data_IF_184579380444
#
_entry.id   IF_184579380444
#
_cell.length_a   1.000
_cell.length_b   1.000
_cell.length_c   1.000
_cell.angle_alpha   90.00
_cell.angle_beta   90.00
_cell.angle_gamma   90.00
#
_symmetry.space_group_name_H-M   'P 1'
#
loop_
_entity.id
_entity.type
_entity.pdbx_description
1 polymer ?
#
# COMPACT_ATOMS: atom_id res chain seq x y z
N UNK A 1 -14.28 2.10 22.47
CA UNK A 1 -14.63 0.08 22.13
C UNK A 1 -13.70 -0.28 20.73
N UNK A 2 -12.90 -0.51 21.09
CA UNK A 2 -12.16 -1.68 20.30
C UNK A 2 -13.06 -2.30 19.24
N UNK A 3 -12.93 -1.46 17.94
CA UNK A 3 -13.88 -2.40 16.78
C UNK A 3 -12.93 -3.58 16.23
N UNK A 4 -13.73 -5.03 16.93
CA UNK A 4 -13.12 -6.41 16.64
C UNK A 4 -12.88 -5.82 14.78
N UNK A 5 -11.67 -6.37 14.91
CA UNK A 5 -10.63 -6.61 13.36
C UNK A 5 -12.19 -7.43 12.60
N UNK A 6 -12.49 -6.97 11.33
CA UNK A 6 -12.88 -8.71 10.79
C UNK A 6 -12.27 -8.54 9.15
N UNK A 7 -12.59 -9.64 8.50
CA UNK A 7 -12.63 -9.54 7.13
C UNK A 7 -13.92 -10.23 6.00
N UNK A 8 -13.68 -9.43 4.82
CA UNK A 8 -14.97 -10.20 4.23
C UNK A 8 -15.24 -11.68 3.89
N UNK A 9 -16.33 -12.85 4.26
CA UNK A 9 -16.21 -14.07 3.84
C UNK A 9 -15.67 -14.53 2.41
N UNK A 10 -15.89 -13.40 1.64
CA UNK A 10 -15.61 -13.76 0.09
C UNK A 10 -14.82 -12.50 -0.26
N UNK A 11 -13.84 -12.57 -1.35
CA UNK A 11 -13.53 -11.55 -1.88
C UNK A 11 -14.03 -10.69 -2.56
N UNK A 12 -14.06 -9.09 -2.56
CA UNK A 12 -14.99 -8.25 -2.99
C UNK A 12 -14.52 -8.06 -4.38
N UNK A 13 -15.78 -8.25 -5.54
CA UNK A 13 -15.87 -8.10 -6.98
C UNK A 13 -16.20 -6.27 -6.96
N UNK A 14 -16.05 -5.73 -8.34
CA UNK A 14 -16.75 -4.73 -8.82
C UNK A 14 -18.21 -4.41 -8.42
N UNK A 15 -18.81 -4.95 -8.39
CA UNK A 15 -20.37 -4.82 -8.20
C UNK A 15 -20.88 -4.78 -6.33
N UNK A 16 -19.90 -5.68 -5.37
CA UNK A 16 -20.11 -5.52 -4.34
C UNK A 16 -19.25 -4.66 -3.61
N UNK A 17 -18.41 -3.96 -4.56
CA UNK A 17 -17.68 -2.43 -3.96
C UNK A 17 -18.66 -1.23 -3.88
N UNK A 18 -19.61 -1.49 -5.26
CA UNK A 18 -20.38 -0.01 -5.12
C UNK A 18 -21.52 -0.18 -4.10
N UNK A 19 -21.90 -1.31 -3.67
CA UNK A 19 -22.65 -1.56 -2.60
C UNK A 19 -21.96 -1.43 -1.13
N UNK A 20 -20.60 -1.90 -1.09
CA UNK A 20 -19.78 -1.51 0.51
C UNK A 20 -19.68 0.29 0.65
N UNK A 21 -19.37 0.35 -0.52
CA UNK A 21 -18.97 2.17 -0.50
C UNK A 21 -20.27 2.64 -0.14
N UNK A 22 -21.52 2.52 -0.30
CA UNK A 22 -22.84 3.31 -0.21
C UNK A 22 -23.28 2.98 1.53
N UNK A 23 -23.10 1.25 1.38
CA UNK A 23 -23.73 0.73 3.17
C UNK A 23 -22.00 -0.24 2.89
N UNK A 24 -21.22 0.12 3.97
CA UNK A 24 -20.56 -1.09 4.50
C UNK A 24 -20.74 -2.46 5.53
N UNK A 25 -21.80 -2.37 5.83
CA UNK A 25 -22.53 -3.73 5.99
C UNK A 25 -23.19 -4.55 5.18
N UNK A 26 -23.15 -4.18 3.78
CA UNK A 26 -23.74 -5.42 2.69
C UNK A 26 -23.60 -6.33 2.45
N UNK A 27 -22.28 -6.89 3.02
CA UNK A 27 -21.68 -8.23 2.97
C UNK A 27 -21.32 -8.92 4.14
N UNK A 28 -21.20 -9.66 4.62
CA UNK A 28 -21.37 -10.47 5.40
C UNK A 28 -19.55 -10.69 5.64
N UNK A 29 -19.07 -10.68 6.67
CA UNK A 29 -18.20 -10.02 7.68
C UNK A 29 -17.70 -11.39 8.84
N UNK A 30 -16.47 -12.39 8.42
CA UNK A 30 -16.19 -13.14 9.46
C UNK A 30 -15.22 -12.15 10.74
N UNK A 31 -14.46 -12.54 12.32
CA UNK A 31 -13.75 -11.62 12.54
C UNK A 31 -12.61 -12.38 12.31
N UNK A 32 -11.19 -11.85 12.52
CA UNK A 32 -9.99 -12.25 11.89
C UNK A 32 -9.31 -12.78 13.43
N UNK A 33 -8.67 -13.71 13.19
CA UNK A 33 -7.63 -13.84 14.37
C UNK A 33 -6.26 -12.76 14.63
N UNK A 34 -6.23 -12.43 16.05
CA UNK A 34 -5.47 -11.38 16.63
C UNK A 34 -5.92 -10.45 17.46
N UNK A 35 -5.52 -9.71 18.07
CA UNK A 35 -6.28 -8.29 18.25
C UNK A 35 -5.28 -6.87 17.78
N UNK A 36 -5.91 -5.79 17.30
CA UNK A 36 -5.34 -4.83 17.40
C UNK A 36 -6.34 -3.51 16.70
N UNK A 37 -5.60 -2.27 17.25
CA UNK A 37 -6.18 -1.16 17.27
C UNK A 37 -6.19 -0.61 16.03
N UNK A 38 -7.48 0.18 15.45
CA UNK A 38 -7.38 1.56 14.17
C UNK A 38 -7.58 2.52 14.98
N UNK A 39 -7.20 2.84 16.17
CA UNK A 39 -7.49 4.11 17.02
C UNK A 39 -6.25 5.17 16.60
N UNK A 40 -5.12 4.76 16.62
CA UNK A 40 -4.05 6.04 15.69
C UNK A 40 -4.36 6.46 14.57
N UNK A 41 -4.55 4.89 13.65
CA UNK A 41 -4.55 5.00 12.47
C UNK A 41 -5.92 5.80 12.10
N UNK A 42 -6.76 5.54 12.79
CA UNK A 42 -8.30 6.54 12.31
C UNK A 42 -7.60 7.91 12.72
N UNK A 43 -7.20 8.48 13.75
CA UNK A 43 -7.01 9.76 14.57
C UNK A 43 -5.74 10.83 13.29
N UNK A 44 -5.15 9.62 12.55
CA UNK A 44 -4.50 10.37 11.82
C UNK A 44 -4.95 10.76 10.45
N UNK A 45 -5.58 9.52 9.89
CA UNK A 45 -6.52 9.97 8.77
C UNK A 45 -7.44 10.98 9.17
N UNK A 46 -8.17 11.14 10.21
CA UNK A 46 -9.18 12.33 10.30
C UNK A 46 -8.34 13.77 10.64
N UNK A 47 -7.21 13.53 11.20
CA UNK A 47 -5.98 14.83 11.05
C UNK A 47 -5.71 14.94 10.06
N UNK A 48 -5.54 14.30 8.72
CA UNK A 48 -5.02 14.36 7.58
C UNK A 48 -6.39 15.15 6.77
N UNK A 49 -8.01 14.37 7.06
CA UNK A 49 -9.00 15.12 5.94
C UNK A 49 -9.01 16.51 6.68
N UNK A 50 -8.90 16.70 8.16
CA UNK A 50 -8.83 18.37 8.52
C UNK A 50 -8.60 18.97 7.62
N UNK A 51 -7.24 18.77 7.46
CA UNK A 51 -6.00 19.92 6.63
C UNK A 51 -6.53 19.76 5.58
N UNK A 52 -7.02 19.34 4.83
CA UNK A 52 -7.83 19.36 3.45
C UNK A 52 -9.07 20.00 3.71
N UNK A 53 -9.01 21.32 3.70
CA UNK A 53 -9.78 22.38 3.53
C UNK A 53 -11.08 22.04 2.64
N UNK A 54 -12.09 23.64 2.23
CA UNK A 54 -12.90 23.09 1.57
C UNK A 54 -12.67 22.67 -0.04
N UNK A 55 -11.08 22.37 -0.81
CA UNK A 55 -10.84 22.36 -1.94
C UNK A 55 -9.93 21.14 -1.56
N UNK A 56 -10.26 20.47 -2.75
CA UNK A 56 -9.19 19.20 -2.83
C UNK A 56 -7.48 19.20 -3.12
N UNK A 57 -6.73 18.98 -2.17
CA UNK A 57 -5.33 19.10 -2.33
C UNK A 57 -4.80 18.50 -3.59
N UNK A 58 -3.52 19.13 -4.04
CA UNK A 58 -3.06 18.26 -5.01
C UNK A 58 -2.30 17.38 -5.02
N UNK A 59 -2.43 16.18 -6.10
CA UNK A 59 -2.04 14.79 -5.85
C UNK A 59 -0.78 14.71 -5.24
N UNK A 60 0.43 15.27 -5.38
CA UNK A 60 1.71 15.91 -4.72
C UNK A 60 1.43 15.92 -3.34
N UNK A 61 0.49 16.89 -3.27
CA UNK A 61 0.21 17.00 -1.38
C UNK A 61 -0.50 15.89 -1.36
N UNK A 62 -1.42 15.31 -1.78
CA UNK A 62 -1.92 13.71 -1.15
C UNK A 62 -0.83 12.66 -1.06
N UNK A 63 -0.27 12.50 -1.54
CA UNK A 63 0.57 11.42 -1.70
C UNK A 63 1.55 11.78 -0.79
N UNK A 64 2.06 12.92 0.41
CA UNK A 64 2.65 12.90 1.48
C UNK A 64 2.09 11.99 2.53
N UNK A 65 0.37 11.72 2.26
CA UNK A 65 -0.18 10.68 3.26
C UNK A 65 -0.02 9.57 3.43
N UNK A 66 0.82 9.08 2.50
CA UNK A 66 1.15 7.78 2.62
C UNK A 66 2.72 7.65 3.41
N UNK A 67 3.28 8.74 3.51
CA UNK A 67 4.53 8.62 4.52
C UNK A 67 3.59 8.93 6.33
N UNK A 68 2.92 9.75 6.24
CA UNK A 68 2.27 9.62 7.66
C UNK A 68 1.38 8.67 8.30
N UNK A 69 0.43 8.09 7.66
CA UNK A 69 -0.22 6.78 7.63
C UNK A 69 0.68 5.45 8.00
N UNK A 70 1.85 5.09 6.86
CA UNK A 70 2.47 4.25 6.96
C UNK A 70 2.87 3.45 8.72
N UNK A 71 3.70 4.07 9.36
CA UNK A 71 3.40 3.78 10.91
C UNK A 71 2.88 3.83 11.45
N UNK A 72 1.36 4.18 11.84
CA UNK A 72 0.27 3.67 12.70
C UNK A 72 -0.41 2.52 11.96
N UNK A 73 -0.22 2.30 10.62
CA UNK A 73 -0.85 1.34 10.24
C UNK A 73 0.14 0.19 10.59
N UNK A 74 1.26 0.15 10.43
CA UNK A 74 2.54 -0.87 10.59
C UNK A 74 2.46 -1.11 12.05
N UNK A 75 2.47 -0.29 12.73
CA UNK A 75 2.15 -0.58 14.38
C UNK A 75 0.96 -1.20 14.88
N UNK A 76 -0.06 -0.71 14.20
CA UNK A 76 -1.53 -0.91 14.38
C UNK A 76 -1.82 -2.62 13.93
N UNK A 77 -0.55 -3.17 13.28
CA UNK A 77 -0.68 -4.13 12.17
C UNK A 77 0.03 -5.26 12.38
N UNK A 78 1.54 -5.15 12.57
CA UNK A 78 2.34 -6.05 12.61
C UNK A 78 2.50 -6.81 13.91
N UNK A 79 1.64 -6.98 14.17
CA UNK A 79 0.96 -8.22 15.35
C UNK A 79 0.39 -9.23 14.89
N UNK A 80 -0.56 -8.79 14.17
CA UNK A 80 -1.32 -9.75 13.52
C UNK A 80 -0.57 -11.09 12.55
N UNK A 81 -1.26 -12.31 12.95
CA UNK A 81 -0.68 -13.44 11.94
C UNK A 81 -0.90 -12.83 10.77
N UNK A 82 0.44 -13.56 10.14
CA UNK A 82 0.50 -13.35 8.45
C UNK A 82 -0.51 -13.84 7.64
N UNK A 83 -1.02 -15.04 7.81
CA UNK A 83 -2.37 -15.97 7.36
C UNK A 83 -3.46 -14.62 7.02
N UNK A 84 -3.43 -13.73 7.58
CA UNK A 84 -4.36 -12.41 8.09
C UNK A 84 -4.00 -11.55 7.22
N UNK A 85 -2.40 -11.33 7.38
CA UNK A 85 -1.61 -10.25 6.64
C UNK A 85 -1.91 -10.27 4.52
N UNK A 86 -1.74 -11.52 4.56
CA UNK A 86 -1.83 -11.78 3.51
C UNK A 86 -3.66 -12.77 2.72
N UNK A 87 -4.30 -12.44 3.85
CA UNK A 87 -5.91 -12.57 2.91
C UNK A 87 -6.11 -11.15 2.13
N UNK A 88 -6.68 -10.88 1.20
CA UNK A 88 -7.16 -9.37 0.49
C UNK A 88 -8.17 -9.25 0.95
N UNK A 89 -8.91 -10.06 1.62
CA UNK A 89 -10.50 -9.96 2.10
C UNK A 89 -10.72 -9.12 3.25
N UNK A 90 -9.13 -9.15 3.96
CA UNK A 90 -9.45 -8.41 5.39
C UNK A 90 -9.36 -7.04 4.57
N UNK A 91 -7.90 -6.90 3.57
CA UNK A 91 -7.70 -5.33 3.37
C UNK A 91 -8.42 -4.82 2.26
N UNK A 92 -9.99 -5.39 1.67
CA UNK A 92 -10.77 -5.03 0.84
C UNK A 92 -11.66 -4.21 2.29
N UNK A 93 -11.71 -5.20 3.17
CA UNK A 93 -12.57 -4.95 4.55
C UNK A 93 -12.05 -3.62 4.90
N UNK A 94 -10.63 -3.68 5.29
CA UNK A 94 -9.95 -2.20 5.86
C UNK A 94 -10.47 -1.20 4.96
N UNK A 95 -10.15 -1.55 3.85
CA UNK A 95 -10.46 -0.10 2.49
C UNK A 95 -11.84 0.14 2.48
N UNK A 96 -12.66 -0.84 2.74
CA UNK A 96 -14.03 -0.12 2.03
C UNK A 96 -14.93 0.13 3.74
N UNK A 97 -14.76 -0.34 4.63
CA UNK A 97 -15.18 0.12 6.06
C UNK A 97 -14.48 0.86 7.10
N UNK A 98 -13.15 0.90 7.80
CA UNK A 98 -12.79 2.13 8.51
C UNK A 98 -11.91 2.63 8.28
N UNK A 99 -11.45 2.43 7.08
CA UNK A 99 -10.57 3.30 6.51
C UNK A 99 -11.06 3.58 4.70
N UNK A 100 -12.30 3.48 4.86
CA UNK A 100 -12.73 3.87 3.28
C UNK A 100 -12.41 5.10 2.79
N UNK A 101 -12.29 6.66 3.64
CA UNK A 101 -12.31 8.19 3.54
C UNK A 101 -10.78 8.07 3.01
N UNK A 102 -9.91 7.46 3.80
CA UNK A 102 -8.08 7.89 3.68
C UNK A 102 -7.96 7.45 2.55
N UNK A 103 -9.10 6.00 1.62
CA UNK A 103 -8.70 6.29 -0.09
C UNK A 103 -9.14 6.50 -0.65
N UNK A 104 -10.32 7.44 -0.42
CA UNK A 104 -11.21 8.73 -1.10
C UNK A 104 -9.88 9.81 -1.39
N UNK A 105 -9.85 10.28 0.00
CA UNK A 105 -9.18 11.47 0.19
C UNK A 105 -7.42 11.43 -0.99
N UNK A 106 -6.99 10.14 -0.30
CA UNK A 106 -5.77 9.91 -0.83
C UNK A 106 -5.29 9.78 -2.22
N UNK A 107 -6.43 9.35 -3.22
CA UNK A 107 -6.22 8.65 -4.32
C UNK A 107 -7.71 9.90 -5.38
N UNK A 108 -8.53 10.28 -4.82
CA UNK A 108 -9.58 11.10 -5.52
C UNK A 108 -9.67 12.61 -4.92
N UNK A 109 -9.07 12.83 -4.13
CA UNK A 109 -9.25 13.79 -2.89
C UNK A 109 -10.04 14.17 -2.37
N UNK A 110 -11.48 13.86 -2.67
CA UNK A 110 -12.65 14.02 -1.72
C UNK A 110 -13.75 12.84 -1.89
N UNK A 111 -14.68 12.42 -1.44
CA UNK A 111 -15.63 11.76 -1.19
C UNK A 111 -16.64 11.76 -2.13
N UNK A 112 -16.23 11.70 -3.50
CA UNK A 112 -17.52 11.89 -4.42
C UNK A 112 -18.77 11.73 -3.91
N UNK A 113 -19.50 12.62 -4.72
CA UNK A 113 -22.00 12.26 -4.45
C UNK A 113 -21.84 11.17 -4.88
N UNK A 114 -21.39 10.96 -6.07
CA UNK A 114 -22.00 9.81 -6.94
C UNK A 114 -20.67 8.63 -6.99
N UNK A 115 -19.83 7.71 -6.21
CA UNK A 115 -18.68 6.56 -6.28
C UNK A 115 -18.83 6.33 -7.07
N UNK A 116 -20.03 5.44 -7.37
CA UNK A 116 -19.96 4.55 -8.58
C UNK A 116 -19.60 4.94 -10.17
N UNK A 117 -20.27 6.11 -10.22
CA UNK A 117 -20.04 6.87 -11.48
C UNK A 117 -18.21 7.33 -11.05
N UNK A 118 -17.52 7.89 -10.16
CA UNK A 118 -15.49 7.70 -10.34
C UNK A 118 -15.37 6.31 -10.74
N UNK A 119 -15.65 5.67 -9.82
CA UNK A 119 -14.89 4.38 -10.05
C UNK A 119 -15.43 3.43 -11.21
N UNK A 120 -16.46 4.04 -12.43
CA UNK A 120 -16.62 3.01 -13.48
C UNK A 120 -15.30 4.31 -14.77
N UNK A 121 -15.18 5.53 -14.27
CA UNK A 121 -13.90 5.53 -15.32
C UNK A 121 -12.58 5.37 -14.93
N UNK A 122 -12.33 4.54 -13.55
CA UNK A 122 -11.23 4.37 -13.51
C UNK A 122 -10.56 3.00 -12.55
N UNK A 123 -9.98 1.77 -13.48
CA UNK A 123 -10.13 0.50 -13.05
C UNK A 123 -8.65 0.92 -11.81
N UNK A 124 -7.86 1.61 -12.05
CA UNK A 124 -6.69 2.05 -11.26
C UNK A 124 -7.21 2.28 -9.69
N UNK A 125 -8.22 3.57 -9.50
CA UNK A 125 -8.96 3.66 -8.42
C UNK A 125 -9.48 2.44 -7.41
N UNK A 126 -10.70 2.22 -8.20
CA UNK A 126 -10.57 0.45 -7.82
C UNK A 126 -9.64 -0.79 -7.22
N UNK A 127 -9.09 -0.53 -7.99
CA UNK A 127 -7.59 -1.38 -7.73
C UNK A 127 -7.18 -1.24 -6.55
N UNK A 128 -7.02 0.55 -5.67
CA UNK A 128 -6.92 0.73 -4.00
C UNK A 128 -7.72 0.42 -3.21
N UNK A 129 -8.56 0.24 -3.54
CA UNK A 129 -9.69 -0.56 -2.70
C UNK A 129 -9.98 -1.67 -2.51
N UNK A 130 -9.50 -2.71 -3.73
CA UNK A 130 -9.72 -4.11 -4.00
C UNK A 130 -8.39 -4.66 -4.30
N UNK A 131 -7.44 -4.90 -5.42
CA UNK A 131 -6.45 -5.04 -5.03
C UNK A 131 -6.95 -6.38 -5.87
N UNK A 132 -5.74 -7.15 -5.79
CA UNK A 132 -5.63 -8.73 -5.83
C UNK A 132 -4.84 -9.59 -5.27
N UNK A 133 -5.01 -10.91 -4.59
CA UNK A 133 -4.60 -11.85 -3.87
C UNK A 133 -2.96 -12.18 -4.62
N UNK A 134 -1.91 -11.51 -4.98
CA UNK A 134 -0.82 -11.20 -5.86
C UNK A 134 -0.22 -10.48 -5.43
N UNK A 135 1.06 -10.30 -5.58
CA UNK A 135 2.34 -9.29 -5.57
C UNK A 135 2.05 -7.63 -5.94
N UNK A 136 1.76 -7.73 -6.91
CA UNK A 136 0.95 -6.38 -8.04
C UNK A 136 -0.37 -5.72 -7.38
N UNK A 137 -1.21 -6.97 -6.98
CA UNK A 137 -2.64 -6.63 -6.50
C UNK A 137 -2.18 -5.69 -4.87
N UNK A 138 -1.40 -6.65 -4.01
CA UNK A 138 -1.03 -5.13 -2.60
C UNK A 138 0.19 -4.84 -2.85
N UNK A 139 0.68 -4.07 -3.89
CA UNK A 139 1.10 -2.81 -4.12
C UNK A 139 0.35 -2.01 -4.61
N UNK A 140 -0.55 -2.37 -5.37
CA UNK A 140 -1.73 -1.71 -6.01
C UNK A 140 -3.04 -1.23 -5.09
N UNK A 141 -3.34 -1.93 -4.10
CA UNK A 141 -4.34 -1.71 -2.86
C UNK A 141 -3.88 -0.96 -1.81
N UNK A 142 -4.66 0.05 -1.25
CA UNK A 142 -4.10 1.15 -0.89
C UNK A 142 -3.52 1.47 0.57
N UNK A 143 -3.98 0.55 1.46
CA UNK A 143 -3.10 -0.05 2.55
C UNK A 143 -2.27 -0.89 2.51
N UNK A 144 -2.35 -2.49 1.80
CA UNK A 144 -1.34 -3.32 1.75
C UNK A 144 -0.22 -2.81 1.49
N UNK A 145 0.17 -1.59 0.24
CA UNK A 145 1.17 -1.05 -0.03
C UNK A 145 1.79 -0.66 1.15
N UNK A 146 0.97 0.08 1.68
CA UNK A 146 2.04 1.05 3.28
C UNK A 146 2.62 -0.21 3.59
N UNK A 147 2.00 -1.21 4.56
CA UNK A 147 2.01 -2.56 5.23
C UNK A 147 3.19 -3.13 4.86
N UNK A 148 3.10 -3.16 3.57
CA UNK A 148 3.89 -4.13 3.08
C UNK A 148 5.64 -3.66 2.61
N UNK A 149 5.38 -2.25 2.54
CA UNK A 149 6.53 -1.34 2.41
C UNK A 149 6.79 -1.54 3.81
N UNK A 150 6.58 -0.95 4.49
CA UNK A 150 7.17 -1.03 6.27
C UNK A 150 7.52 -2.20 6.53
N UNK A 151 6.62 -3.40 6.33
CA UNK A 151 7.13 -4.85 6.81
C UNK A 151 8.24 -5.41 6.33
N UNK A 152 8.49 -4.73 5.01
CA UNK A 152 10.10 -5.20 4.44
C UNK A 152 11.16 -4.29 4.06
N UNK A 153 10.64 -3.23 4.89
CA UNK A 153 12.01 -1.96 5.15
C UNK A 153 12.39 -1.46 6.58
N UNK A 154 11.12 -1.71 7.75
CA UNK A 154 11.81 -1.43 8.83
C UNK A 154 12.79 -2.46 9.27
N UNK A 155 13.38 -1.74 10.47
CA UNK A 155 14.31 -2.54 11.12
C UNK A 155 14.40 -1.32 12.80
N UNK A 156 14.76 -2.12 13.35
CA UNK A 156 15.13 -1.77 15.08
C UNK A 156 16.19 -0.49 14.97
N UNK A 157 16.94 -0.37 14.19
CA UNK A 157 18.16 0.38 13.65
C UNK A 157 17.62 1.53 13.26
N UNK A 158 17.11 1.44 11.64
CA UNK A 158 16.92 2.56 11.02
C UNK A 158 15.38 3.23 11.34
N UNK A 159 14.68 2.09 11.79
CA UNK A 159 13.31 2.56 12.03
C UNK A 159 12.32 2.68 10.90
N UNK A 160 12.01 3.70 10.35
CA UNK A 160 10.92 3.72 9.01
C UNK A 160 11.91 4.90 8.07
N UNK A 161 13.29 4.74 8.12
CA UNK A 161 14.06 5.80 7.18
C UNK A 161 14.09 5.01 6.19
N UNK A 162 14.24 3.72 5.77
CA UNK A 162 13.77 3.75 4.21
C UNK A 162 12.53 3.67 3.79
N UNK A 163 11.43 3.34 4.36
CA UNK A 163 10.14 3.44 4.32
C UNK A 163 9.67 4.89 4.06
N UNK A 164 10.29 5.79 4.56
CA UNK A 164 9.40 7.21 4.23
C UNK A 164 10.46 7.60 3.17
N UNK A 165 11.85 7.28 2.99
CA UNK A 165 12.39 7.54 1.55
C UNK A 165 11.36 6.55 0.09
N UNK A 166 11.37 4.97 0.27
CA UNK A 166 10.64 4.75 -0.49
C UNK A 166 9.17 5.68 -1.15
N UNK A 167 8.29 5.92 0.16
CA UNK A 167 7.12 6.84 -0.24
C UNK A 167 6.95 8.08 -0.44
N UNK A 168 8.19 9.03 -0.55
CA UNK A 168 8.29 9.98 -0.87
C UNK A 168 8.61 9.93 -2.52
N UNK A 169 8.71 8.99 -2.95
CA UNK A 169 8.52 9.42 -4.45
C UNK A 169 7.57 8.28 -5.17
N UNK A 170 6.65 8.54 -5.29
CA UNK A 170 5.32 7.37 -6.08
C UNK A 170 5.72 6.75 -7.26
N UNK A 171 6.73 7.32 -8.06
CA UNK A 171 6.95 6.50 -9.25
C UNK A 171 8.09 5.71 -8.97
N UNK A 172 9.04 6.36 -8.06
CA UNK A 172 10.21 5.20 -7.39
C UNK A 172 9.74 4.14 -6.69
N UNK A 173 8.63 4.23 -5.56
CA UNK A 173 7.93 3.07 -4.98
C UNK A 173 7.21 2.36 -6.08
N UNK A 174 6.53 2.40 -7.11
CA UNK A 174 5.73 1.53 -8.64
C UNK A 174 7.05 1.44 -8.98
N UNK A 175 8.21 1.97 -9.80
CA UNK A 175 9.35 1.15 -10.41
C UNK A 175 9.95 -0.68 -9.29
N UNK A 176 9.67 -0.15 -7.77
CA UNK A 176 10.49 -1.76 -6.86
C UNK A 176 9.06 -2.16 -6.66
N UNK A 177 8.07 -1.65 -6.00
CA UNK A 177 7.50 -2.72 -5.38
C UNK A 177 6.19 -3.05 -6.29
N UNK A 178 6.30 -2.90 -7.16
CA UNK A 178 5.07 -3.85 -8.40
C UNK A 178 6.30 -4.96 -9.07
N UNK A 179 7.30 -5.27 -8.88
CA UNK A 179 8.31 -6.42 -8.97
C UNK A 179 8.24 -7.43 -8.08
N UNK A 180 8.73 -8.37 -8.66
CA UNK A 180 8.74 -9.76 -7.77
C UNK A 180 9.67 -10.06 -6.67
N UNK A 181 10.78 -9.03 -6.63
CA UNK A 181 11.36 -8.92 -5.65
C UNK A 181 11.06 -7.78 -4.50
N UNK A 182 10.29 -7.28 -4.47
CA UNK A 182 9.58 -6.15 -3.87
C UNK A 182 9.61 -6.66 -2.60
N UNK A 183 9.41 -7.67 -1.96
CA UNK A 183 9.64 -8.11 -0.41
C UNK A 183 10.82 -8.69 -0.25
N UNK A 184 11.46 -8.68 -0.82
CA UNK A 184 13.29 -9.12 -0.30
C UNK A 184 14.27 -7.51 -0.13
N UNK A 185 14.33 -7.23 1.04
CA UNK A 185 14.55 -6.11 1.79
C UNK A 185 16.31 -5.74 1.26
N UNK A 186 17.24 -6.50 0.95
CA UNK A 186 18.60 -6.27 -0.15
C UNK A 186 18.42 -5.72 -1.36
N UNK A 187 17.07 -6.08 -1.92
CA UNK A 187 17.02 -5.80 -3.27
C UNK A 187 16.67 -4.16 -3.55
N UNK A 188 15.12 -3.95 -2.42
CA UNK A 188 14.37 -2.77 -2.05
C UNK A 188 15.87 -1.79 -1.98
N UNK A 189 16.74 -2.25 -0.71
CA UNK A 189 17.27 -1.05 -0.14
C UNK A 189 18.42 -0.68 -1.33
N UNK A 190 18.88 -1.76 -1.75
CA UNK A 190 20.00 -1.38 -3.39
C UNK A 190 19.02 -0.30 -4.04
N UNK A 191 18.10 -0.54 -4.89
CA UNK A 191 17.14 0.12 -5.65
C UNK A 191 17.08 1.46 -4.93
N UNK A 192 16.45 1.53 -3.97
CA UNK A 192 16.40 3.33 -3.17
C UNK A 192 17.35 3.62 -3.08
N UNK A 193 18.76 3.21 -2.95
CA UNK A 193 19.87 3.67 -2.53
C UNK A 193 20.65 4.39 -4.43
N UNK A 194 20.37 3.28 -5.49
CA UNK A 194 20.64 3.77 -6.43
C UNK A 194 19.72 4.34 -7.16
N UNK A 195 18.63 4.15 -7.38
CA UNK A 195 17.70 5.18 -7.99
C UNK A 195 17.13 6.12 -7.52
N UNK A 196 17.33 6.54 -6.24
CA UNK A 196 16.29 8.36 -5.61
C UNK A 196 16.52 9.17 -6.57
N UNK A 197 17.70 9.29 -6.94
CA UNK A 197 18.20 10.82 -7.77
C UNK A 197 17.76 9.92 -9.36
N UNK A 198 17.23 9.30 -9.58
CA UNK A 198 17.26 9.18 -10.99
C UNK A 198 16.20 9.21 -11.77
N UNK A 199 15.67 10.20 -12.81
CA UNK A 199 14.99 9.90 -13.43
C UNK A 199 14.02 8.50 -13.72
N UNK A 200 12.52 8.64 -14.11
CA UNK A 200 11.60 7.78 -13.99
C UNK A 200 11.64 6.68 -15.16
N UNK A 201 12.64 7.32 -15.97
CA UNK A 201 12.82 6.14 -16.97
C UNK A 201 13.43 5.51 -16.65
N UNK A 202 14.58 5.84 -16.13
CA UNK A 202 16.06 5.00 -15.61
C UNK A 202 15.64 4.29 -14.80
N UNK A 203 15.09 4.65 -13.64
CA UNK A 203 14.37 3.96 -12.76
C UNK A 203 13.70 2.43 -12.82
N UNK A 204 12.65 2.71 -14.13
CA UNK A 204 11.75 1.62 -14.74
C UNK A 204 12.97 0.82 -15.35
N UNK A 205 13.99 1.10 -16.28
CA UNK A 205 14.67 0.44 -16.72
C UNK A 205 15.52 -0.54 -16.37
N UNK A 206 16.27 0.50 -14.74
CA UNK A 206 17.26 -0.32 -13.75
C UNK A 206 16.75 -1.69 -12.96
N UNK A 207 15.11 -1.08 -13.07
CA UNK A 207 14.46 -2.57 -12.29
C UNK A 207 13.94 -3.10 -12.90
N UNK A 208 13.56 -3.37 -14.32
CA UNK A 208 13.48 -4.33 -15.40
C UNK A 208 14.63 -5.29 -15.70
N UNK A 209 15.94 -4.48 -15.63
CA UNK A 209 16.81 -5.39 -16.19
C UNK A 209 17.55 -5.98 -14.64
N UNK A 210 17.43 -5.21 -13.59
CA UNK A 210 17.33 -6.46 -12.42
C UNK A 210 16.11 -7.56 -12.42
N UNK A 211 14.92 -7.44 -12.34
CA UNK A 211 13.81 -8.46 -12.51
C UNK A 211 14.56 -9.27 -13.49
N UNK A 212 14.85 -9.08 -14.82
CA UNK A 212 15.25 -9.66 -15.82
C UNK A 212 16.19 -10.95 -15.36
N UNK A 213 17.40 -10.17 -15.05
CA UNK A 213 18.59 -11.22 -14.37
C UNK A 213 18.17 -11.79 -12.97
N UNK A 214 17.00 -11.85 -12.23
CA UNK A 214 16.52 -12.46 -11.11
C UNK A 214 15.57 -13.97 -11.93
N UNK A 215 15.35 -13.75 -13.29
CA UNK A 215 15.29 -14.91 -13.94
C UNK A 215 16.34 -16.02 -14.13
N UNK A 216 17.26 -16.01 -13.89
CA UNK A 216 18.42 -16.40 -13.88
C UNK A 216 19.35 -17.14 -12.80
N UNK A 217 18.91 -16.28 -11.76
CA UNK A 217 19.39 -16.31 -10.33
C UNK A 217 19.09 -15.83 -9.20
N UNK A 218 19.03 -17.03 -8.66
CA UNK A 218 18.15 -17.30 -6.97
C UNK A 218 18.79 -15.86 -6.33
N UNK A 219 17.25 -15.30 -6.26
CA UNK A 219 17.14 -13.93 -5.62
C UNK A 219 17.89 -14.00 -4.28
N UNK A 220 17.94 -14.74 -3.32
CA UNK A 220 18.17 -14.91 -1.90
C UNK A 220 19.36 -15.16 -1.77
N UNK A 221 19.94 -15.51 -3.15
CA UNK A 221 21.69 -15.47 -3.05
C UNK A 221 22.59 -14.20 -3.32
N UNK A 222 22.06 -13.34 -3.61
CA UNK A 222 22.42 -11.95 -3.53
C UNK A 222 22.26 -11.34 -2.41
N UNK A 223 23.54 -10.91 -2.51
CA UNK A 223 23.58 -9.41 -0.84
C UNK A 223 23.12 -8.14 -1.82
N UNK A 224 23.17 -7.03 -1.07
CA UNK A 224 22.67 -5.50 -0.96
C UNK A 224 23.47 -5.45 -2.46
N UNK A 225 25.03 -5.71 -1.79
CA UNK A 225 25.96 -4.86 -3.19
C UNK A 225 26.24 -5.54 -4.39
N UNK A 226 25.99 -6.98 -4.45
CA UNK A 226 25.78 -7.96 -5.87
C UNK A 226 24.40 -7.16 -6.54
N UNK A 227 23.26 -6.40 -5.88
CA UNK A 227 22.27 -5.82 -6.57
C UNK A 227 22.49 -4.85 -7.10
N UNK A 228 23.22 -4.18 -6.35
CA UNK A 228 23.72 -2.75 -6.68
C UNK A 228 24.67 -2.61 -8.08
N UNK A 229 25.59 -3.61 -8.38
CA UNK A 229 26.42 -3.78 -9.55
C UNK A 229 25.39 -3.83 -10.73
N UNK A 230 24.56 -5.02 -10.43
CA UNK A 230 23.33 -5.06 -11.15
C UNK A 230 22.63 -3.91 -12.20
N UNK A 231 22.24 -2.91 -10.74
CA UNK A 231 21.42 -1.98 -11.17
C UNK A 231 22.44 -0.37 -11.97
N UNK A 232 23.77 -0.73 -11.51
CA UNK A 232 25.09 0.40 -12.04
C UNK A 232 25.49 -0.31 -13.53
N UNK A 233 25.45 -1.07 -14.33
CA UNK A 233 25.37 -1.53 -15.37
C UNK A 233 24.42 -1.06 -16.47
#
# INVERSE_FOLDING_TARGET
MAQSLRRFTVPVTRPWLYRLLENPDSMLTEPVDGQATLKEVKRTVNRLIKKCGSEPLPANQRSAWDRELVKPLYEALNRLPRRTLVDMRFWHWLCTTPLQDFVWYRWHGQIPADPRSVLNQSQALIGRFTGTPSLNGFSRNALTRLYWCAATLYTEEEGFYWVELALQNQDLYQAIFERQFSLYPPAVRACLRELKDKSESERREATKRLNHHLTTIVLETLTEDDIRKVLTL
#
